data_IF_266174580726
#
_entry.id   IF_266174580726
#
_cell.length_a   1.000
_cell.length_b   1.000
_cell.length_c   1.000
_cell.angle_alpha   90.00
_cell.angle_beta   90.00
_cell.angle_gamma   90.00
#
_symmetry.space_group_name_H-M   'P 1'
#
loop_
_entity.id
_entity.type
_entity.pdbx_description
1 polymer ?
#
# COMPACT_ATOMS: atom_id res chain seq x y z
N UNK A 1 -11.75 29.94 57.97
CA UNK A 1 -12.60 29.49 57.28
C UNK A 1 -13.80 28.91 57.41
N UNK A 2 -14.24 29.75 56.12
CA UNK A 2 -16.05 29.36 56.06
C UNK A 2 -16.61 30.08 55.23
N UNK A 3 -16.83 30.18 54.23
CA UNK A 3 -17.48 31.33 53.59
C UNK A 3 -19.26 30.61 52.77
N UNK A 4 -19.96 31.15 53.28
CA UNK A 4 -21.38 30.66 52.49
C UNK A 4 -21.43 31.43 51.50
N UNK A 5 -22.25 31.01 50.42
CA UNK A 5 -22.02 32.01 49.21
C UNK A 5 -24.12 32.69 48.92
N UNK A 6 -24.00 34.03 48.30
CA UNK A 6 -25.36 34.09 48.39
C UNK A 6 -25.24 34.36 46.81
N UNK A 7 -26.43 33.51 46.31
CA UNK A 7 -26.78 33.23 45.14
C UNK A 7 -26.98 35.33 44.24
N UNK A 8 -26.88 35.63 43.49
CA UNK A 8 -27.67 36.15 42.31
C UNK A 8 -27.02 35.87 40.91
N UNK A 9 -27.91 35.48 40.09
CA UNK A 9 -27.39 35.66 38.52
C UNK A 9 -27.75 36.54 37.80
N UNK A 10 -27.31 37.27 36.71
CA UNK A 10 -27.66 38.36 36.17
C UNK A 10 -27.86 37.70 34.63
N UNK A 11 -28.88 37.78 33.85
CA UNK A 11 -29.31 37.40 32.49
C UNK A 11 -29.33 39.13 32.02
N UNK A 12 -28.22 39.15 31.16
CA UNK A 12 -28.49 40.45 30.26
C UNK A 12 -27.42 40.54 29.59
N UNK A 13 -27.67 41.09 28.15
CA UNK A 13 -28.28 40.86 27.46
C UNK A 13 -28.41 40.91 26.00
N UNK A 14 -29.26 41.30 25.19
CA UNK A 14 -29.48 41.03 23.87
C UNK A 14 -28.49 42.07 23.34
N UNK A 15 -28.14 42.43 22.33
CA UNK A 15 -27.82 43.24 21.94
C UNK A 15 -27.39 43.39 20.16
N UNK A 16 -28.17 43.79 19.52
CA UNK A 16 -28.17 43.82 18.26
C UNK A 16 -27.35 43.96 17.55
N UNK A 17 -27.27 43.55 15.62
CA UNK A 17 -26.90 43.99 14.49
C UNK A 17 -25.66 44.57 14.70
N UNK A 18 -24.63 43.64 14.05
CA UNK A 18 -23.36 44.22 12.87
C UNK A 18 -23.82 42.95 11.91
N UNK A 19 -24.38 43.95 10.91
CA UNK A 19 -24.29 43.20 9.24
C UNK A 19 -22.61 43.64 9.03
N UNK A 20 -22.00 42.11 9.18
CA UNK A 20 -20.56 42.65 8.06
C UNK A 20 -21.41 41.13 6.85
N UNK A 21 -22.12 41.93 5.68
CA UNK A 21 -21.70 40.84 4.42
C UNK A 21 -20.60 39.48 4.87
N UNK A 22 -21.11 38.40 4.84
CA UNK A 22 -20.27 37.41 4.12
C UNK A 22 -19.89 37.49 2.96
N UNK A 23 -18.94 38.08 2.48
CA UNK A 23 -18.31 37.87 1.51
C UNK A 23 -17.80 36.73 1.12
N UNK A 24 -18.91 35.84 0.14
CA UNK A 24 -18.00 34.74 -0.25
C UNK A 24 -17.02 34.62 -0.36
N UNK A 25 -15.71 34.28 0.79
CA UNK A 25 -14.52 33.85 0.11
C UNK A 25 -14.84 32.38 -0.19
N UNK A 26 -15.24 31.88 -0.93
CA UNK A 26 -14.84 30.29 -1.71
C UNK A 26 -13.11 30.56 -1.85
N UNK A 27 -12.67 30.45 -1.36
CA UNK A 27 -11.55 30.84 -1.32
C UNK A 27 -10.92 29.35 -1.23
N UNK A 28 -11.20 28.42 -2.14
CA UNK A 28 -10.76 27.39 -2.57
C UNK A 28 -9.84 27.11 -3.47
N UNK A 29 -8.79 27.56 -2.37
CA UNK A 29 -7.46 27.48 -2.73
C UNK A 29 -7.21 26.20 -2.84
N UNK A 30 -7.82 25.56 -4.10
CA UNK A 30 -7.48 23.92 -3.67
C UNK A 30 -6.26 23.12 -4.60
N UNK A 31 -4.86 24.33 -4.38
CA UNK A 31 -3.61 23.90 -4.06
C UNK A 31 -3.11 22.86 -3.60
N UNK A 32 -3.90 21.50 -3.44
CA UNK A 32 -2.77 20.73 -2.61
C UNK A 32 -2.33 19.84 -3.44
N UNK A 33 -0.43 19.92 -2.92
CA UNK A 33 0.36 19.41 -3.15
C UNK A 33 -0.13 17.75 -3.93
N UNK A 34 0.26 18.07 -5.26
CA UNK A 34 -0.12 17.32 -5.89
C UNK A 34 1.11 16.04 -5.53
N UNK A 35 0.93 14.92 -5.40
CA UNK A 35 1.66 13.82 -4.88
C UNK A 35 1.64 13.01 -6.46
N UNK A 36 2.35 13.15 -7.16
CA UNK A 36 2.59 12.36 -8.44
C UNK A 36 3.74 11.17 -8.07
N UNK A 37 3.14 9.74 -8.47
CA UNK A 37 3.90 8.72 -8.48
C UNK A 37 4.32 8.60 -9.62
N UNK A 38 5.47 8.46 -10.10
CA UNK A 38 6.80 8.19 -10.80
C UNK A 38 6.02 6.90 -12.23
N UNK A 39 5.54 7.33 -13.23
CA UNK A 39 5.29 6.17 -14.48
C UNK A 39 5.44 4.69 -13.99
N UNK A 40 6.96 4.56 -13.71
CA UNK A 40 8.08 3.62 -13.83
C UNK A 40 7.50 2.71 -11.70
N UNK A 41 7.33 3.85 -10.78
CA UNK A 41 7.32 3.29 -9.99
C UNK A 41 5.59 2.81 -9.44
N UNK A 42 4.62 3.33 -10.51
CA UNK A 42 3.35 2.80 -10.47
C UNK A 42 3.70 1.27 -10.96
N UNK A 43 4.21 1.05 -12.20
CA UNK A 43 4.58 0.28 -12.79
C UNK A 43 5.24 -0.78 -11.87
N UNK A 44 5.95 -0.66 -10.95
CA UNK A 44 6.55 -0.96 -9.96
C UNK A 44 5.77 -1.77 -9.17
N UNK A 45 4.66 -1.31 -8.39
CA UNK A 45 4.25 -1.30 -7.67
C UNK A 45 2.95 -2.99 -8.21
N UNK A 46 2.82 -2.42 -8.87
CA UNK A 46 2.13 -3.17 -9.90
C UNK A 46 2.36 -4.59 -10.00
N UNK A 47 3.50 -5.03 -10.91
CA UNK A 47 4.34 -5.82 -10.52
C UNK A 47 4.51 -6.52 -9.33
N UNK A 48 4.95 -5.92 -8.42
CA UNK A 48 5.25 -6.61 -7.05
C UNK A 48 3.52 -6.88 -6.22
N UNK A 49 2.89 -6.49 -6.57
CA UNK A 49 1.04 -7.23 -6.20
C UNK A 49 0.93 -8.23 -7.28
N UNK A 50 1.72 -8.10 -8.30
CA UNK A 50 0.74 -9.62 -8.86
C UNK A 50 1.93 -10.84 -8.46
N UNK A 51 3.33 -10.33 -8.11
CA UNK A 51 3.98 -11.56 -7.57
C UNK A 51 3.66 -12.14 -6.44
N UNK A 52 3.27 -11.20 -5.47
CA UNK A 52 2.82 -11.35 -4.34
C UNK A 52 1.16 -12.47 -4.24
N UNK A 53 0.62 -12.15 -5.39
CA UNK A 53 -0.55 -13.11 -5.68
C UNK A 53 -0.53 -14.96 -6.56
N UNK A 54 0.75 -14.18 -6.88
CA UNK A 54 1.09 -15.62 -7.63
C UNK A 54 1.34 -16.85 -6.46
N UNK A 55 0.91 -17.95 -6.48
CA UNK A 55 0.94 -19.09 -5.40
C UNK A 55 2.84 -19.23 -5.02
N UNK A 56 3.03 -19.42 -3.90
CA UNK A 56 4.38 -19.76 -3.24
C UNK A 56 4.72 -21.13 -4.04
N UNK A 57 3.87 -21.95 -4.27
CA UNK A 57 4.25 -23.53 -4.98
C UNK A 57 3.49 -23.25 -6.25
N UNK A 58 4.25 -23.60 -7.33
CA UNK A 58 3.24 -23.53 -8.94
C UNK A 58 2.96 -25.19 -9.11
N UNK A 59 2.14 -25.76 -8.29
CA UNK A 59 1.45 -26.91 -8.07
C UNK A 59 1.25 -27.46 -9.48
N UNK A 60 0.51 -26.84 -10.70
CA UNK A 60 0.92 -27.67 -12.02
C UNK A 60 2.33 -27.67 -12.35
N UNK A 61 3.15 -27.20 -12.22
CA UNK A 61 4.52 -27.80 -12.70
C UNK A 61 4.90 -29.22 -11.71
N UNK A 62 5.07 -28.69 -10.27
CA UNK A 62 5.34 -29.75 -9.26
C UNK A 62 4.46 -31.43 -9.72
N UNK A 63 3.47 -31.50 -10.37
CA UNK A 63 2.47 -32.31 -10.86
C UNK A 63 2.96 -32.67 -11.88
N UNK A 64 2.96 -32.20 -13.20
CA UNK A 64 3.95 -32.48 -14.52
C UNK A 64 5.10 -33.15 -14.27
N UNK A 65 6.08 -32.72 -13.26
CA UNK A 65 7.44 -33.21 -13.35
C UNK A 65 7.14 -34.65 -12.32
N UNK A 66 6.69 -34.57 -11.48
CA UNK A 66 6.14 -35.76 -10.74
C UNK A 66 5.84 -36.76 -11.83
N UNK A 67 4.68 -37.02 -12.31
CA UNK A 67 3.89 -37.61 -13.13
C UNK A 67 5.15 -37.65 -14.26
N UNK A 68 6.02 -37.22 -14.96
CA UNK A 68 7.39 -37.55 -15.70
C UNK A 68 8.17 -38.20 -15.00
N UNK A 69 8.66 -38.17 -13.84
CA UNK A 69 9.12 -39.22 -12.95
C UNK A 69 8.68 -40.31 -12.42
N UNK A 70 6.90 -40.77 -12.45
CA UNK A 70 6.50 -41.58 -12.10
C UNK A 70 6.43 -42.29 -13.56
N UNK A 71 6.32 -42.21 -14.94
CA UNK A 71 6.43 -42.82 -16.15
C UNK A 71 7.50 -43.03 -16.83
N UNK A 72 8.53 -42.54 -15.51
CA UNK A 72 10.10 -43.08 -15.83
C UNK A 72 10.90 -41.83 -17.28
N UNK A 73 9.74 -40.94 -17.70
CA UNK A 73 9.88 -40.28 -19.32
C UNK A 73 11.11 -38.98 -18.47
N UNK A 74 11.22 -38.50 -16.90
CA UNK A 74 11.82 -37.98 -16.66
C UNK A 74 13.33 -37.99 -17.11
N UNK A 75 13.96 -36.99 -18.31
CA UNK A 75 15.47 -36.91 -18.76
C UNK A 75 16.12 -35.80 -18.18
N UNK A 76 16.46 -35.83 -17.87
CA UNK A 76 17.96 -34.41 -17.14
C UNK A 76 19.40 -34.44 -18.29
N UNK A 77 19.41 -33.36 -18.58
CA UNK A 77 21.09 -33.24 -19.37
C UNK A 77 22.04 -33.08 -18.43
N UNK A 78 22.90 -33.85 -18.47
CA UNK A 78 24.11 -33.64 -17.13
C UNK A 78 24.85 -32.14 -17.67
N UNK A 79 24.93 -31.69 -18.89
CA UNK A 79 25.16 -30.06 -19.10
C UNK A 79 24.36 -28.95 -18.39
N UNK A 80 22.96 -29.12 -18.25
CA UNK A 80 21.93 -28.24 -17.76
C UNK A 80 22.09 -28.45 -16.37
N UNK A 81 22.45 -29.35 -15.64
CA UNK A 81 22.93 -29.70 -14.32
C UNK A 81 24.25 -28.75 -14.14
N UNK A 82 25.11 -29.11 -15.04
CA UNK A 82 26.88 -28.40 -14.55
C UNK A 82 26.18 -26.73 -14.46
N UNK A 83 25.69 -26.55 -15.88
CA UNK A 83 25.42 -24.44 -15.82
C UNK A 83 24.72 -24.44 -14.55
N UNK A 84 23.32 -25.01 -14.04
CA UNK A 84 23.04 -24.72 -12.60
C UNK A 84 23.73 -24.68 -11.65
N UNK A 85 24.24 -25.46 -11.63
CA UNK A 85 25.53 -25.95 -10.39
C UNK A 85 26.46 -24.10 -10.40
N UNK A 86 27.31 -24.23 -11.75
CA UNK A 86 28.01 -23.35 -11.80
C UNK A 86 27.02 -21.66 -12.22
N UNK A 87 26.25 -21.50 -11.91
CA UNK A 87 25.04 -20.10 -12.43
C UNK A 87 25.34 -19.89 -10.69
N UNK A 88 24.85 -21.13 -10.24
CA UNK A 88 24.52 -20.78 -8.72
C UNK A 88 25.47 -19.55 -7.82
N UNK A 89 26.42 -20.37 -8.03
CA UNK A 89 27.89 -19.60 -7.60
C UNK A 89 28.16 -18.20 -7.94
N UNK A 90 27.46 -18.21 -9.60
CA UNK A 90 27.90 -16.47 -9.62
C UNK A 90 27.01 -15.58 -9.56
N UNK A 91 25.86 -15.64 -9.12
CA UNK A 91 24.73 -14.83 -8.77
C UNK A 91 25.02 -14.53 -7.21
N UNK A 92 25.54 -15.05 -6.69
CA UNK A 92 26.05 -14.24 -5.27
C UNK A 92 25.27 -14.45 -4.41
N UNK A 93 25.40 -15.35 -3.84
CA UNK A 93 25.32 -15.50 -2.13
C UNK A 93 26.58 -15.59 -1.24
#
# INVERSE_FOLDING_TARGET
MKVDGRSISPISSIQAATRVSQINRSNKNNNQDKLAVSENAQLFQNLIQKAKELPDIREEKVKAVSEQIAHGEFRLDAASIAVSMLSWDKDGR
#
